data_IF_922016139992
#
_entry.id   IF_922016139992
#
_cell.length_a   1.000
_cell.length_b   1.000
_cell.length_c   1.000
_cell.angle_alpha   90.00
_cell.angle_beta   90.00
_cell.angle_gamma   90.00
#
_symmetry.space_group_name_H-M   'P 1'
#
loop_
_entity.id
_entity.type
_entity.pdbx_description
1 polymer ?
#
# COMPACT_ATOMS: atom_id res chain seq x y z
N UNK A 1 -16.75 5.06 6.50
CA UNK A 1 -16.13 6.19 6.12
C UNK A 1 -16.02 7.03 5.30
N UNK A 2 -15.76 8.49 5.18
CA UNK A 2 -15.95 9.14 3.82
C UNK A 2 -14.80 9.08 2.72
N UNK A 3 -15.10 8.59 1.79
CA UNK A 3 -13.58 9.20 0.62
C UNK A 3 -12.58 10.20 1.14
N UNK A 4 -11.29 9.66 0.73
CA UNK A 4 -10.55 11.24 1.16
C UNK A 4 -9.36 10.53 0.61
N UNK A 5 -8.28 11.43 -0.02
CA UNK A 5 -7.26 11.63 -0.92
C UNK A 5 -6.29 10.24 -0.32
N UNK A 6 -6.30 10.13 1.19
CA UNK A 6 -5.79 9.05 1.67
C UNK A 6 -6.47 7.52 2.05
N UNK A 7 -7.80 7.44 1.77
CA UNK A 7 -8.15 6.34 1.79
C UNK A 7 -7.96 5.56 -0.07
N UNK A 8 -8.23 6.64 -0.86
CA UNK A 8 -7.77 6.13 -2.29
C UNK A 8 -6.34 6.19 -2.29
N UNK A 9 -5.63 6.83 -1.56
CA UNK A 9 -4.11 6.49 -1.41
C UNK A 9 -3.80 4.73 -1.27
N UNK A 10 -4.72 4.46 -0.14
CA UNK A 10 -4.60 3.37 0.78
C UNK A 10 -4.86 2.02 -0.67
N UNK A 11 -5.98 2.28 -0.66
CA UNK A 11 -6.52 1.42 -1.97
C UNK A 11 -5.51 1.28 -3.43
N UNK A 12 -5.00 2.25 -3.47
CA UNK A 12 -3.69 2.35 -4.43
C UNK A 12 -2.83 1.42 -4.00
N UNK A 13 -2.04 1.56 -2.52
CA UNK A 13 -1.23 0.90 -2.07
C UNK A 13 -1.67 -0.88 -1.81
N UNK A 14 -2.88 -1.00 -1.76
CA UNK A 14 -3.19 -2.05 -1.76
C UNK A 14 -3.12 -2.85 -3.23
N UNK A 15 -3.46 -2.37 -3.98
CA UNK A 15 -3.45 -2.40 -5.81
C UNK A 15 -2.53 -2.55 -6.21
N UNK A 16 -1.42 -1.93 -5.68
CA UNK A 16 0.01 -2.10 -6.46
C UNK A 16 0.90 -3.11 -5.71
N UNK A 17 0.49 -3.44 -4.05
CA UNK A 17 0.40 -4.92 -3.53
C UNK A 17 0.17 -5.97 -4.60
N UNK A 18 -1.14 -5.93 -4.59
CA UNK A 18 -1.56 -7.12 -5.71
C UNK A 18 -1.20 -7.31 -6.96
N UNK A 19 -0.63 -6.02 -7.79
CA UNK A 19 -0.01 -6.11 -8.39
C UNK A 19 1.40 -7.01 -8.97
N UNK A 20 2.46 -6.73 -7.82
CA UNK A 20 3.50 -7.46 -7.66
C UNK A 20 3.09 -9.10 -6.66
N UNK A 21 2.49 -9.35 -6.38
CA UNK A 21 2.55 -10.84 -5.28
C UNK A 21 0.92 -11.62 -6.15
N UNK A 22 0.09 -11.10 -7.07
CA UNK A 22 -1.03 -11.54 -7.30
C UNK A 22 -1.86 -11.94 -6.18
N UNK A 23 -1.65 -11.70 -4.80
CA UNK A 23 -2.55 -11.86 -3.84
C UNK A 23 -2.95 -10.65 -3.16
N UNK A 24 -4.66 -10.62 -2.87
CA UNK A 24 -4.74 -9.38 -2.12
C UNK A 24 -3.55 -9.61 -0.62
N UNK A 25 -4.07 -8.05 -0.03
CA UNK A 25 -3.38 -8.10 1.36
C UNK A 25 -3.72 -8.81 2.60
N UNK A 26 -3.38 -9.56 3.12
CA UNK A 26 -3.60 -10.69 3.92
C UNK A 26 -4.41 -11.62 3.62
N UNK A 27 -4.23 -12.01 2.42
CA UNK A 27 -4.94 -13.26 1.52
C UNK A 27 -5.37 -14.48 2.39
N UNK A 28 -4.44 -14.82 3.27
CA UNK A 28 -4.21 -15.78 4.25
C UNK A 28 -4.78 -15.25 5.72
N UNK A 29 -5.89 -14.22 5.51
CA UNK A 29 -6.29 -14.11 6.88
C UNK A 29 -7.81 -14.20 6.70
N UNK A 30 -8.54 -14.26 7.99
CA UNK A 30 -9.79 -13.99 8.26
C UNK A 30 -10.32 -12.63 8.95
N UNK A 31 -11.49 -11.95 7.96
CA UNK A 31 -11.46 -11.11 8.32
C UNK A 31 -11.44 -10.18 9.99
N UNK A 32 -11.77 -10.94 11.47
CA UNK A 32 -11.20 -10.83 12.50
C UNK A 32 -9.55 -10.64 12.60
N UNK A 33 -8.69 -11.51 12.45
CA UNK A 33 -7.42 -11.06 11.96
C UNK A 33 -6.88 -10.22 11.14
N UNK A 34 -7.60 -9.65 9.98
CA UNK A 34 -7.57 -8.24 9.09
C UNK A 34 -7.86 -7.26 10.06
N UNK A 35 -8.53 -7.26 11.24
CA UNK A 35 -9.44 -5.89 11.99
C UNK A 35 -8.01 -5.98 12.88
N UNK A 36 -7.81 -7.26 14.03
CA UNK A 36 -6.78 -6.94 14.92
C UNK A 36 -5.67 -6.26 14.25
N UNK A 37 -4.76 -6.50 13.32
CA UNK A 37 -3.94 -6.38 12.16
C UNK A 37 -3.78 -4.85 12.08
N UNK A 38 -4.76 -4.28 11.45
CA UNK A 38 -5.15 -2.91 11.00
C UNK A 38 -5.54 -2.46 12.13
N UNK A 39 -6.14 -2.88 13.46
CA UNK A 39 -5.80 -1.56 14.49
C UNK A 39 -4.53 -1.51 15.01
N UNK A 40 -3.49 -2.79 15.12
CA UNK A 40 -2.28 -3.04 15.18
C UNK A 40 -1.37 -2.19 14.51
N UNK A 41 -1.78 -1.79 13.65
CA UNK A 41 -1.02 -0.86 12.01
C UNK A 41 0.13 -1.51 11.65
N UNK A 42 -0.43 -2.69 11.64
CA UNK A 42 0.62 -4.33 11.52
C UNK A 42 0.11 -4.75 9.95
N UNK A 43 1.08 -3.90 8.85
CA UNK A 43 0.76 -4.66 7.35
C UNK A 43 1.84 -5.52 6.89
N UNK A 44 1.09 -6.44 5.72
CA UNK A 44 1.70 -7.56 5.03
C UNK A 44 3.42 -6.66 4.39
N UNK A 45 4.24 -7.89 4.70
CA UNK A 45 5.62 -7.96 4.54
C UNK A 45 6.05 -7.57 2.97
N UNK A 46 6.87 -6.26 2.66
CA UNK A 46 6.97 -6.00 1.36
C UNK A 46 8.42 -5.95 0.80
N UNK A 47 9.08 -6.38 1.89
CA UNK A 47 10.08 -6.53 1.27
C UNK A 47 10.71 -7.22 0.39
N UNK A 48 11.41 -6.44 -0.76
CA UNK A 48 11.93 -7.31 -1.72
C UNK A 48 11.09 -6.86 -2.94
N UNK A 49 9.91 -6.39 -2.62
CA UNK A 49 9.18 -5.59 -4.12
C UNK A 49 9.77 -4.52 -4.56
N UNK A 50 9.48 -3.96 -6.30
CA UNK A 50 9.90 -2.87 -6.17
C UNK A 50 9.28 -1.85 -6.06
N UNK A 51 8.26 -1.84 -5.72
CA UNK A 51 6.96 -0.93 -5.11
C UNK A 51 7.03 -0.81 -3.47
N UNK A 52 8.19 -1.65 -2.67
CA UNK A 52 8.06 -1.88 -1.05
C UNK A 52 7.98 -0.33 -0.32
N UNK A 53 8.54 0.70 -1.24
CA UNK A 53 8.47 2.14 -0.21
C UNK A 53 7.12 2.60 -0.74
N UNK A 54 6.72 2.84 -1.65
CA UNK A 54 5.59 3.13 -2.01
C UNK A 54 4.13 2.84 -1.59
N UNK A 55 4.13 1.43 -1.29
CA UNK A 55 3.21 1.01 -1.06
C UNK A 55 2.68 0.98 0.21
N UNK A 56 4.01 1.09 0.94
CA UNK A 56 4.34 1.31 2.91
C UNK A 56 3.30 2.70 3.02
N UNK A 57 4.36 3.62 2.21
CA UNK A 57 3.85 5.14 2.14
C UNK A 57 2.34 5.45 2.56
N UNK A 58 2.02 4.50 1.16
CA UNK A 58 0.31 4.94 0.94
C UNK A 58 -0.56 4.08 2.27
N UNK A 59 0.28 2.96 2.67
CA UNK A 59 -0.70 2.40 3.82
C UNK A 59 -0.81 3.29 5.10
N UNK A 60 0.55 3.50 5.53
CA UNK A 60 0.94 4.61 6.58
C UNK A 60 0.50 6.57 6.41
N UNK A 61 0.20 6.16 5.50
CA UNK A 61 -0.63 7.92 5.06
C UNK A 61 0.58 8.58 5.05
N UNK A 62 1.30 8.77 4.41
CA UNK A 62 2.86 9.43 3.85
C UNK A 62 2.73 10.07 3.09
N UNK A 63 1.84 10.09 2.22
CA UNK A 63 1.59 10.87 1.39
C UNK A 63 0.33 11.72 1.26
N UNK A 64 0.49 13.35 0.94
CA UNK A 64 -0.20 14.23 1.50
C UNK A 64 -1.31 14.20 -0.40
N UNK A 65 -0.66 13.76 -1.55
CA UNK A 65 -1.42 14.07 -2.26
C UNK A 65 -0.64 12.62 -3.60
N UNK A 66 -1.63 12.48 -4.10
CA UNK A 66 -1.24 11.64 -5.85
C UNK A 66 0.14 11.51 -5.98
N UNK A 67 0.30 12.91 -6.74
CA UNK A 67 1.39 13.58 -7.25
C UNK A 67 2.62 13.19 -6.56
N UNK A 68 2.85 13.35 -5.05
CA UNK A 68 3.57 12.61 -4.69
C UNK A 68 3.99 11.21 -4.52
N UNK A 69 2.71 10.36 -4.75
CA UNK A 69 3.00 8.96 -4.57
C UNK A 69 3.14 8.95 -6.49
N UNK A 70 3.05 9.67 -7.51
CA UNK A 70 3.32 9.41 -8.85
C UNK A 70 5.09 10.02 -9.03
N UNK A 71 5.18 11.33 -8.30
CA UNK A 71 6.90 11.34 -8.27
C UNK A 71 7.83 10.25 -7.87
N UNK A 72 7.57 9.11 -6.74
CA UNK A 72 8.38 7.96 -6.46
C UNK A 72 8.30 6.98 -7.31
N UNK A 73 6.86 7.22 -8.05
CA UNK A 73 6.73 5.83 -9.01
C UNK A 73 7.60 6.21 -10.23
N UNK A 74 7.79 7.71 -10.68
CA UNK A 74 8.71 8.27 -11.78
C UNK A 74 10.22 7.55 -11.35
N UNK A 75 10.53 7.85 -10.17
CA UNK A 75 11.71 7.95 -9.79
C UNK A 75 11.97 6.37 -10.30
N UNK A 76 11.33 5.20 -9.65
CA UNK A 76 11.50 3.83 -10.30
C UNK A 76 11.77 3.51 -11.59
N UNK A 77 10.81 4.20 -12.47
CA UNK A 77 10.40 3.92 -14.12
C UNK A 77 12.40 4.22 -14.24
N UNK A 78 12.41 5.52 -13.67
CA UNK A 78 13.84 5.51 -14.18
C UNK A 78 15.08 4.92 -13.99
N UNK A 79 15.21 4.07 -12.69
CA UNK A 79 16.05 3.35 -12.35
C UNK A 79 15.80 2.05 -13.24
N UNK A 80 15.17 1.43 -13.96
CA UNK A 80 14.88 0.47 -14.97
C UNK A 80 15.15 0.29 -16.49
#
# INVERSE_FOLDING_TARGET
>A
MKPSIHSELFAFGSLSYEGETTYKPYHDKNDREVEELFEADEYPNTSGMVLDNIIRKCWLVKYQSAGEAMTDIKMIQDLL
#
